data_IF_661602895000
#
_entry.id   IF_661602895000
#
_cell.length_a   1.000
_cell.length_b   1.000
_cell.length_c   1.000
_cell.angle_alpha   90.00
_cell.angle_beta   90.00
_cell.angle_gamma   90.00
#
_symmetry.space_group_name_H-M   'P 1'
#
loop_
_entity.id
_entity.type
_entity.pdbx_description
1 polymer ?
#
# COMPACT_ATOMS: atom_id res chain seq x y z
N UNK A 1 32.33 18.78 7.22
CA UNK A 1 31.09 19.71 7.44
C UNK A 1 30.10 19.43 6.37
N UNK A 2 29.09 18.43 6.79
CA UNK A 2 27.86 18.27 5.50
C UNK A 2 27.42 19.48 4.36
N UNK A 3 26.63 19.49 4.03
CA UNK A 3 26.68 20.88 2.86
C UNK A 3 25.13 20.90 3.91
N UNK A 4 24.86 19.83 4.06
CA UNK A 4 23.11 20.08 4.95
C UNK A 4 23.54 20.92 6.27
N UNK A 5 24.39 20.71 6.87
CA UNK A 5 24.88 21.33 8.38
C UNK A 5 25.41 22.76 7.77
N UNK A 6 25.79 23.13 6.71
CA UNK A 6 26.63 24.67 6.61
C UNK A 6 25.01 25.17 6.37
N UNK A 7 24.12 24.69 5.56
CA UNK A 7 22.74 25.44 5.60
C UNK A 7 22.35 25.74 6.68
N UNK A 8 21.84 24.69 7.47
CA UNK A 8 20.93 24.68 9.04
C UNK A 8 21.82 25.78 9.61
N UNK A 9 22.76 26.21 9.91
CA UNK A 9 23.90 27.16 10.69
C UNK A 9 23.18 28.29 10.21
N UNK A 10 22.38 28.19 9.46
CA UNK A 10 22.28 29.71 8.61
C UNK A 10 20.99 30.19 9.21
N UNK A 11 19.91 29.23 9.09
CA UNK A 11 18.84 29.95 9.59
C UNK A 11 18.34 29.50 11.04
N UNK A 12 17.33 29.80 11.65
CA UNK A 12 16.59 30.16 12.72
C UNK A 12 16.29 28.53 13.08
N UNK A 13 16.34 28.38 14.52
CA UNK A 13 15.87 27.02 14.68
C UNK A 13 13.93 26.75 14.37
N UNK A 14 13.16 28.28 14.09
CA UNK A 14 12.07 28.09 13.58
C UNK A 14 11.81 27.54 12.23
N UNK A 15 12.70 28.58 11.54
CA UNK A 15 13.06 27.77 9.95
C UNK A 15 13.39 26.25 9.62
N UNK A 16 14.28 25.79 10.67
CA UNK A 16 14.55 24.41 10.59
C UNK A 16 13.62 23.74 10.81
N UNK A 17 12.73 24.12 11.61
CA UNK A 17 11.43 23.19 11.64
C UNK A 17 10.64 23.36 10.67
N UNK A 18 10.30 24.51 10.11
CA UNK A 18 9.51 24.58 8.52
C UNK A 18 10.34 24.14 7.55
N UNK A 19 11.90 23.81 7.58
CA UNK A 19 12.43 23.38 6.52
C UNK A 19 11.81 21.58 6.31
N UNK A 20 12.13 21.26 7.63
CA UNK A 20 12.12 19.68 7.88
C UNK A 20 10.46 19.71 7.35
N UNK A 21 9.32 20.11 8.06
CA UNK A 21 8.06 20.10 6.85
C UNK A 21 7.90 19.79 5.81
N UNK A 22 8.48 20.74 4.93
CA UNK A 22 9.12 20.82 3.95
C UNK A 22 9.62 19.84 3.13
N UNK A 23 10.71 19.20 4.02
CA UNK A 23 11.74 18.03 3.49
C UNK A 23 10.72 16.69 3.52
N UNK A 24 9.56 16.69 4.34
CA UNK A 24 9.15 15.84 4.08
C UNK A 24 8.03 14.96 3.00
N UNK A 25 7.65 16.48 2.04
CA UNK A 25 7.08 15.73 1.08
C UNK A 25 8.34 15.70 -0.16
N UNK A 26 8.40 14.73 -0.81
CA UNK A 26 9.70 14.16 -1.72
C UNK A 26 9.91 14.46 -2.77
N UNK A 27 8.68 14.72 -3.45
CA UNK A 27 8.50 15.58 -4.87
C UNK A 27 8.62 17.18 -4.99
N UNK A 28 7.35 17.36 -4.33
CA UNK A 28 7.32 18.69 -4.48
C UNK A 28 5.98 19.40 -3.47
N UNK A 29 5.95 20.71 -2.88
CA UNK A 29 5.35 21.05 -2.13
C UNK A 29 4.52 22.62 -2.66
N UNK A 30 3.53 23.04 -1.87
CA UNK A 30 3.09 23.99 -1.94
C UNK A 30 2.77 25.35 -0.89
N UNK A 31 2.73 25.87 -0.92
CA UNK A 31 3.15 26.94 0.77
C UNK A 31 1.60 27.39 0.70
N UNK A 32 0.22 26.71 0.07
CA UNK A 32 -0.51 27.40 0.89
C UNK A 32 -0.83 26.21 1.57
N UNK A 33 -0.74 24.74 1.37
CA UNK A 33 -0.83 23.52 2.11
C UNK A 33 -0.74 23.62 4.24
N UNK A 34 0.33 24.88 4.00
CA UNK A 34 0.66 25.23 5.61
C UNK A 34 -0.41 26.32 6.06
N UNK A 35 -1.86 26.84 5.22
CA UNK A 35 -2.01 27.92 5.40
C UNK A 35 -3.22 27.04 6.75
N UNK A 36 -3.56 28.06 7.72
CA UNK A 36 -4.26 27.46 8.80
C UNK A 36 -3.77 26.97 9.91
N UNK A 37 -2.55 26.45 9.65
CA UNK A 37 -1.32 25.67 10.52
C UNK A 37 -1.20 26.87 11.69
N UNK A 38 -1.45 27.01 12.64
CA UNK A 38 -1.34 27.60 13.63
C UNK A 38 0.16 27.78 14.09
N UNK A 39 1.27 26.66 13.90
CA UNK A 39 2.55 26.88 14.37
C UNK A 39 3.66 27.34 13.47
N UNK A 40 2.85 27.69 12.06
CA UNK A 40 4.18 28.21 11.43
C UNK A 40 3.58 29.59 10.55
N UNK A 41 4.12 30.70 11.15
CA UNK A 41 4.33 31.81 11.07
C UNK A 41 4.12 32.15 9.12
N UNK A 42 3.44 32.40 8.30
CA UNK A 42 3.54 32.82 7.07
C UNK A 42 4.93 33.39 6.54
N UNK A 43 4.96 34.45 6.99
CA UNK A 43 6.41 34.96 7.68
C UNK A 43 7.81 34.28 7.54
N UNK A 44 7.88 33.57 8.59
CA UNK A 44 9.13 32.46 8.50
C UNK A 44 8.82 31.50 7.63
N UNK A 45 7.27 30.44 6.79
CA UNK A 45 7.28 29.93 5.80
C UNK A 45 7.87 30.93 4.76
N UNK A 46 7.65 32.03 3.93
CA UNK A 46 8.23 32.80 2.93
C UNK A 46 9.74 33.05 3.06
N UNK A 47 10.29 33.47 4.45
CA UNK A 47 11.96 32.93 4.57
C UNK A 47 12.57 32.10 4.38
N UNK A 48 12.00 31.25 4.39
CA UNK A 48 12.34 29.71 4.11
C UNK A 48 12.49 29.52 2.61
N UNK A 49 11.85 29.47 2.10
CA UNK A 49 11.41 29.60 0.65
C UNK A 49 12.41 30.18 -0.01
N UNK A 50 12.34 31.62 0.38
CA UNK A 50 13.29 32.82 -0.06
C UNK A 50 14.44 32.05 0.10
N UNK A 51 15.02 31.67 1.05
CA UNK A 51 16.12 31.14 1.14
C UNK A 51 16.67 29.52 0.01
N UNK A 52 15.63 28.95 0.22
CA UNK A 52 16.18 28.24 -0.60
C UNK A 52 16.09 27.92 -2.05
N UNK A 53 15.22 29.17 -2.64
CA UNK A 53 15.50 29.64 -4.20
C UNK A 53 16.71 30.70 -4.12
N UNK A 54 17.10 31.37 -3.48
CA UNK A 54 18.38 32.59 -3.74
C UNK A 54 19.21 31.26 -3.37
N UNK A 55 19.42 29.96 -3.20
CA UNK A 55 20.31 29.08 -2.77
C UNK A 55 20.39 28.15 -4.01
N UNK A 56 19.20 28.43 -5.23
CA UNK A 56 18.77 27.58 -6.58
C UNK A 56 18.37 25.87 -6.03
N UNK A 57 18.12 25.80 -5.09
CA UNK A 57 17.52 24.69 -3.83
C UNK A 57 16.20 23.97 -4.39
N UNK A 58 14.79 24.86 -5.04
CA UNK A 58 14.17 24.74 -5.33
C UNK A 58 13.67 25.11 -6.27
N UNK A 59 12.87 24.73 -7.65
CA UNK A 59 12.40 25.94 -8.37
C UNK A 59 10.74 25.59 -8.67
N UNK A 60 10.07 27.08 -8.60
CA UNK A 60 8.87 27.02 -9.12
C UNK A 60 8.48 26.17 -10.03
N UNK A 61 7.48 25.93 -9.85
CA UNK A 61 6.78 24.86 -10.74
C UNK A 61 5.90 26.03 -12.08
N UNK A 62 6.03 25.64 -13.60
CA UNK A 62 5.35 26.22 -14.68
C UNK A 62 3.76 26.11 -14.01
N UNK A 63 3.09 27.30 -14.83
CA UNK A 63 1.53 27.22 -14.07
C UNK A 63 1.03 26.61 -13.06
N UNK A 64 1.84 26.39 -12.19
CA UNK A 64 1.18 26.40 -10.39
C UNK A 64 1.51 27.10 -10.08
N UNK A 65 1.50 28.46 -9.48
CA UNK A 65 1.83 29.33 -8.64
C UNK A 65 1.39 28.94 -6.97
N UNK A 66 2.94 29.11 -6.34
CA UNK A 66 3.05 28.27 -4.73
C UNK A 66 3.14 27.55 -5.08
N UNK A 67 3.77 26.46 -5.96
CA UNK A 67 4.36 25.20 -5.69
C UNK A 67 5.86 25.10 -6.38
N UNK A 68 6.41 24.30 -5.66
CA UNK A 68 7.63 23.99 -5.69
C UNK A 68 8.04 22.72 -5.63
N UNK A 69 9.19 22.60 -6.66
CA UNK A 69 10.40 21.27 -6.58
C UNK A 69 11.25 21.09 -5.97
N UNK A 70 11.67 20.08 -5.61
CA UNK A 70 13.17 19.98 -4.92
C UNK A 70 13.99 19.70 -6.44
N UNK A 71 15.24 20.96 -6.98
CA UNK A 71 15.92 20.53 -7.29
C UNK A 71 17.23 19.50 -7.39
N UNK A 72 18.06 19.04 -8.34
CA UNK A 72 19.33 18.42 -7.82
C UNK A 72 19.76 18.42 -6.81
N UNK A 73 20.36 20.02 -7.21
CA UNK A 73 21.22 20.63 -5.92
C UNK A 73 21.00 20.35 -4.31
N UNK A 74 19.96 20.03 -3.85
CA UNK A 74 19.14 19.99 -2.92
C UNK A 74 19.77 18.55 -2.33
N UNK A 75 20.21 18.84 -1.31
CA UNK A 75 21.07 17.56 -0.61
C UNK A 75 20.41 16.77 0.77
N UNK A 76 18.99 16.17 0.18
CA UNK A 76 17.89 15.66 0.60
C UNK A 76 18.18 14.27 1.78
N UNK A 77 19.00 13.33 1.17
CA UNK A 77 19.64 12.77 2.01
C UNK A 77 20.53 12.98 3.21
N UNK A 78 21.19 14.03 2.76
CA UNK A 78 21.84 14.62 4.33
C UNK A 78 21.00 15.24 5.29
N UNK A 79 20.08 15.92 4.66
CA UNK A 79 19.14 16.70 5.40
C UNK A 79 18.16 15.39 6.29
N UNK A 80 17.79 14.45 5.55
CA UNK A 80 16.98 13.46 6.47
C UNK A 80 18.01 12.57 7.46
N UNK A 81 19.60 12.51 7.33
CA UNK A 81 20.15 11.63 7.77
C UNK A 81 20.93 12.84 8.98
N UNK A 82 20.40 14.55 9.00
CA UNK A 82 20.44 14.73 10.24
C UNK A 82 19.05 15.00 11.54
N UNK A 83 18.01 14.59 11.23
CA UNK A 83 16.68 14.12 11.72
C UNK A 83 16.75 12.83 12.28
N UNK A 84 16.42 12.56 13.44
CA UNK A 84 16.64 11.47 14.21
C UNK A 84 15.43 10.62 13.45
N UNK A 85 15.30 9.59 13.21
CA UNK A 85 14.39 8.43 12.65
C UNK A 85 12.30 8.64 13.53
N UNK A 86 12.73 8.56 14.35
CA UNK A 86 11.71 8.79 14.83
C UNK A 86 10.80 10.14 14.83
N UNK A 87 11.58 11.10 15.23
CA UNK A 87 11.03 12.67 14.42
C UNK A 87 11.05 12.86 12.87
N UNK A 88 11.48 12.45 12.32
CA UNK A 88 11.50 12.13 10.94
C UNK A 88 9.72 11.74 10.37
N UNK A 89 9.33 10.25 11.13
CA UNK A 89 8.04 9.75 10.98
C UNK A 89 7.15 10.54 11.43
N UNK A 90 7.17 11.65 12.30
CA UNK A 90 6.52 12.76 12.54
C UNK A 90 6.48 13.49 11.50
N UNK A 91 6.95 13.89 10.76
CA UNK A 91 6.97 15.14 9.77
C UNK A 91 6.50 14.49 8.41
N UNK A 92 6.98 13.16 8.17
CA UNK A 92 6.02 12.44 7.31
C UNK A 92 4.28 12.28 7.46
N UNK A 93 4.35 11.92 8.51
CA UNK A 93 2.91 11.74 9.47
C UNK A 93 1.77 13.39 8.86
N UNK A 94 3.19 14.14 9.56
CA UNK A 94 1.68 15.81 9.27
C UNK A 94 2.01 15.97 7.69
N UNK A 95 2.68 15.45 7.07
CA UNK A 95 2.59 15.77 5.48
C UNK A 95 1.61 14.85 4.73
N UNK A 96 1.40 13.28 5.24
CA UNK A 96 0.23 12.36 4.89
C UNK A 96 -1.01 12.94 4.87
N UNK A 97 -1.28 13.64 6.23
CA UNK A 97 -2.23 14.93 6.81
C UNK A 97 -2.57 15.82 5.41
N UNK A 98 -1.76 16.67 5.77
CA UNK A 98 -1.73 18.01 4.70
C UNK A 98 -2.15 17.25 2.94
N UNK A 99 -1.17 15.67 2.64
CA UNK A 99 -1.72 15.43 1.18
C UNK A 99 -3.47 14.86 1.13
N UNK A 100 -3.87 14.62 2.26
CA UNK A 100 -5.10 14.01 2.36
C UNK A 100 -6.17 15.02 2.59
N UNK A 101 -5.57 16.46 2.75
CA UNK A 101 -6.62 17.09 2.62
C UNK A 101 -6.47 18.30 1.56
N UNK A 102 -5.57 18.38 0.65
CA UNK A 102 -5.01 19.17 0.11
C UNK A 102 -5.02 18.30 -1.54
N UNK A 103 -4.54 17.40 -1.78
CA UNK A 103 -4.46 16.95 -3.24
C UNK A 103 -6.03 16.38 -3.50
N UNK A 104 -6.22 16.15 -5.04
CA UNK A 104 -7.23 15.69 -5.57
C UNK A 104 -7.43 14.73 -5.46
N UNK A 105 -8.61 13.22 -5.32
CA UNK A 105 -8.15 12.33 -5.15
C UNK A 105 -8.46 11.80 -6.88
N UNK A 106 -7.25 10.84 -7.19
CA UNK A 106 -6.84 10.96 -8.60
C UNK A 106 -6.06 9.73 -8.54
N UNK A 107 -5.56 9.25 -9.36
CA UNK A 107 -4.53 7.69 -9.46
C UNK A 107 -3.40 8.45 -8.56
N UNK A 108 -2.81 9.41 -9.37
CA UNK A 108 -1.74 9.21 -9.27
C UNK A 108 -1.06 10.01 -7.43
N UNK A 109 -1.96 10.84 -7.11
CA UNK A 109 -1.48 11.02 -6.32
C UNK A 109 -2.02 10.57 -5.16
N UNK A 110 -2.92 9.41 -5.01
CA UNK A 110 -2.98 8.38 -4.32
C UNK A 110 -1.91 6.98 -4.16
N UNK A 111 -1.31 6.97 -5.65
CA UNK A 111 -0.16 6.31 -5.31
C UNK A 111 1.37 7.27 -4.18
N UNK A 112 0.94 8.38 -3.91
CA UNK A 112 1.98 9.52 -4.20
C UNK A 112 1.76 8.97 -2.15
N UNK A 113 0.46 9.57 -1.93
CA UNK A 113 0.36 9.00 -0.60
C UNK A 113 0.60 7.92 -0.13
N UNK A 114 0.15 6.89 -0.56
CA UNK A 114 0.59 5.31 0.00
C UNK A 114 1.87 5.55 0.13
N UNK A 115 2.88 5.85 -0.72
CA UNK A 115 4.59 5.79 -0.54
C UNK A 115 4.80 6.97 0.80
N UNK A 116 3.91 7.88 0.93
CA UNK A 116 4.44 8.99 2.26
C UNK A 116 4.03 8.40 3.35
N UNK A 117 3.00 7.35 3.33
CA UNK A 117 2.43 6.12 4.70
C UNK A 117 3.72 5.85 5.29
N UNK A 118 3.99 5.05 3.85
CA UNK A 118 5.17 3.70 4.54
C UNK A 118 6.19 4.51 5.19
N UNK A 119 7.02 6.03 4.82
CA UNK A 119 7.39 6.59 5.07
C UNK A 119 7.37 7.21 6.63
N UNK A 120 6.16 7.71 6.72
CA UNK A 120 5.46 7.57 7.66
C UNK A 120 5.48 6.54 9.11
N UNK A 121 5.12 5.25 8.73
CA UNK A 121 4.76 4.15 9.46
C UNK A 121 3.62 4.29 9.21
N UNK A 122 2.70 3.04 8.74
CA UNK A 122 1.62 2.70 8.60
C UNK A 122 0.96 2.90 10.22
N UNK A 123 -0.45 3.38 9.75
CA UNK A 123 -1.82 3.56 10.71
C UNK A 123 -3.09 2.82 10.55
N UNK A 124 -4.09 2.34 10.97
CA UNK A 124 -4.90 1.88 10.18
C UNK A 124 -6.11 2.33 9.20
N UNK A 125 -5.87 3.80 9.08
CA UNK A 125 -6.51 4.68 8.66
C UNK A 125 -6.22 4.77 6.90
N UNK A 126 -4.54 4.15 7.06
CA UNK A 126 -3.62 4.25 5.80
C UNK A 126 -4.02 2.80 4.80
N UNK A 127 -4.38 2.27 5.66
CA UNK A 127 -4.32 0.77 4.75
C UNK A 127 -5.40 0.77 3.24
N UNK A 128 -6.79 1.23 3.21
CA UNK A 128 -7.13 1.47 2.23
C UNK A 128 -6.74 2.15 1.42
N UNK A 129 -6.03 3.15 1.22
CA UNK A 129 -4.86 4.13 0.62
C UNK A 129 -4.30 3.39 0.14
N UNK A 130 -3.08 2.57 0.42
CA UNK A 130 -2.18 2.05 0.18
C UNK A 130 -2.50 0.19 -0.46
N UNK A 131 -3.81 -0.35 -0.17
CA UNK A 131 -4.27 -1.02 -1.25
C UNK A 131 -5.26 -0.47 -2.56
N UNK A 132 -5.40 0.30 -2.27
CA UNK A 132 -6.03 1.33 -3.88
C UNK A 132 -4.53 1.78 -4.47
N UNK A 133 -3.79 1.90 -3.84
CA UNK A 133 -2.46 2.36 -4.89
C UNK A 133 -2.14 1.16 -5.10
N UNK A 134 -2.09 -0.42 -4.63
CA UNK A 134 -1.23 -1.04 -5.05
C UNK A 134 -2.17 -1.85 -6.45
N UNK A 135 -3.82 -1.63 -6.23
CA UNK A 135 -4.06 -1.84 -7.53
C UNK A 135 -4.10 -1.01 -8.89
N UNK A 136 -3.49 0.49 -8.34
CA UNK A 136 -3.53 1.13 -9.87
C UNK A 136 -1.97 0.54 -10.08
N UNK A 137 -1.13 0.44 -9.25
CA UNK A 137 0.38 0.21 -9.95
C UNK A 137 0.36 -0.79 -10.11
N UNK A 138 -0.40 -2.09 -9.70
CA UNK A 138 -0.45 -3.32 -10.91
C UNK A 138 -0.95 -3.26 -12.08
N UNK A 139 -2.18 -2.29 -12.71
CA UNK A 139 -2.79 -1.64 -13.75
C UNK A 139 -1.83 -1.19 -14.47
N UNK A 140 -0.95 -0.68 -13.91
CA UNK A 140 0.28 0.07 -14.69
C UNK A 140 1.22 -0.44 -15.27
N UNK A 141 0.95 -1.97 -14.62
CA UNK A 141 2.28 -2.93 -14.88
C UNK A 141 3.65 -2.63 -13.91
N UNK A 142 3.06 -1.84 -13.05
CA UNK A 142 4.46 -1.46 -11.79
C UNK A 142 4.70 -2.82 -10.67
N UNK A 143 4.50 -4.37 -11.29
CA UNK A 143 4.19 -5.52 -10.58
C UNK A 143 5.01 -5.09 -9.19
N UNK A 144 6.51 -4.68 -9.11
CA UNK A 144 7.41 -4.89 -8.04
C UNK A 144 6.23 -3.73 -6.95
N UNK A 145 6.30 -2.75 -7.43
CA UNK A 145 5.51 -1.56 -6.88
C UNK A 145 4.51 -1.86 -6.08
N UNK A 146 3.59 -2.77 -6.91
CA UNK A 146 2.23 -3.23 -5.87
C UNK A 146 2.47 -4.35 -5.14
N UNK A 147 3.50 -5.39 -5.18
CA UNK A 147 3.94 -6.36 -4.23
C UNK A 147 4.36 -5.65 -3.47
N UNK A 148 5.03 -4.75 -3.06
CA UNK A 148 5.67 -3.83 -1.95
C UNK A 148 4.51 -3.23 -0.82
N UNK A 149 3.76 -3.24 -1.70
CA UNK A 149 2.22 -2.50 -1.29
C UNK A 149 1.59 -3.43 -0.64
N UNK A 150 1.47 -4.55 -1.26
CA UNK A 150 0.40 -5.60 -0.54
C UNK A 150 1.76 -5.85 0.70
N UNK A 151 2.69 -6.15 0.50
CA UNK A 151 3.40 -7.12 1.57
C UNK A 151 3.50 -5.43 2.67
N UNK A 152 3.27 -4.62 2.46
CA UNK A 152 3.40 -3.45 3.38
C UNK A 152 2.03 -3.53 4.22
N UNK A 153 0.57 -3.88 3.73
CA UNK A 153 -0.43 -4.26 4.31
C UNK A 153 -0.83 -5.35 4.99
N UNK A 154 0.25 -6.41 4.52
CA UNK A 154 0.21 -7.81 5.28
C UNK A 154 0.96 -7.67 6.59
N UNK A 155 2.13 -7.38 6.52
CA UNK A 155 3.00 -7.40 7.21
C UNK A 155 2.28 -6.30 8.30
N UNK A 156 1.99 -5.18 8.56
CA UNK A 156 1.36 -4.51 9.81
C UNK A 156 0.06 -5.10 10.24
N UNK A 157 -0.69 -5.90 9.52
CA UNK A 157 -1.85 -6.67 10.24
C UNK A 157 -1.52 -7.83 10.86
N UNK A 158 -0.15 -8.62 10.29
CA UNK A 158 0.37 -9.23 11.29
C UNK A 158 1.15 -8.96 12.52
N UNK A 159 1.84 -8.16 12.16
CA UNK A 159 2.19 -7.30 13.41
C UNK A 159 1.13 -6.37 14.80
N UNK A 160 -0.16 -5.94 14.22
CA UNK A 160 -1.29 -5.68 15.03
C UNK A 160 -1.94 -7.04 15.45
N UNK A 161 -1.88 -8.25 14.83
CA UNK A 161 -2.62 -9.44 15.91
C UNK A 161 -1.74 -10.00 16.13
N UNK A 162 -0.11 -10.15 16.27
CA UNK A 162 0.50 -10.61 17.27
C UNK A 162 0.48 -10.19 18.72
N UNK A 163 -0.31 -8.76 18.42
CA UNK A 163 0.05 -7.82 20.05
C UNK A 163 -1.84 -8.32 20.82
N UNK A 164 -1.54 -8.93 21.58
CA UNK A 164 -2.88 -9.77 22.38
C UNK A 164 -3.64 -8.45 22.52
N UNK A 165 -3.31 -6.93 23.41
CA UNK A 165 -4.01 -5.85 23.64
C UNK A 165 -5.19 -5.04 22.28
N UNK A 166 -4.44 -5.78 21.04
CA UNK A 166 -4.94 -4.60 20.03
C UNK A 166 -5.80 -5.88 19.10
N UNK A 167 -7.06 -5.76 19.01
CA UNK A 167 -8.34 -6.71 18.04
C UNK A 167 -8.08 -5.99 16.62
N UNK A 168 -7.66 -6.49 15.32
CA UNK A 168 -7.66 -5.68 14.37
C UNK A 168 -9.51 -5.22 14.12
N UNK A 169 -10.23 -4.24 13.22
CA UNK A 169 -11.51 -4.18 13.13
C UNK A 169 -11.85 -4.97 11.50
N UNK A 170 -12.92 -5.23 11.67
CA UNK A 170 -13.29 -6.56 10.47
C UNK A 170 -13.09 -5.65 9.37
N UNK A 171 -13.15 -4.43 8.87
CA UNK A 171 -12.22 -3.41 7.92
C UNK A 171 -11.03 -3.81 7.29
N UNK A 172 -9.99 -3.79 8.68
CA UNK A 172 -8.70 -3.73 8.17
C UNK A 172 -8.47 -5.65 7.90
N UNK A 173 -9.03 -6.41 8.58
CA UNK A 173 -9.01 -7.77 8.13
C UNK A 173 -9.55 -8.46 6.19
N UNK A 174 -10.97 -7.38 6.23
CA UNK A 174 -11.11 -7.24 5.03
C UNK A 174 -10.21 -6.85 4.02
N UNK A 175 -9.17 -5.62 3.67
CA UNK A 175 -8.09 -5.10 3.51
C UNK A 175 -7.27 -6.47 3.26
N UNK A 176 -6.86 -6.63 4.46
CA UNK A 176 -5.63 -8.18 4.63
C UNK A 176 -6.31 -9.12 3.85
N UNK A 177 -7.12 -9.81 3.68
CA UNK A 177 -7.28 -10.84 2.99
C UNK A 177 -7.11 -10.56 1.73
N UNK A 178 -8.01 -9.40 1.07
CA UNK A 178 -7.87 -9.10 -0.15
C UNK A 178 -6.28 -8.83 -0.82
N UNK A 179 -5.55 -8.51 0.40
CA UNK A 179 -3.90 -8.03 -0.10
C UNK A 179 -3.52 -9.26 -0.63
N UNK A 180 -3.55 -10.41 0.48
CA UNK A 180 -3.29 -11.68 0.16
C UNK A 180 -4.01 -12.59 -1.22
N UNK A 181 -5.29 -11.86 -1.28
CA UNK A 181 -5.13 -12.68 -2.66
C UNK A 181 -5.02 -11.89 -3.72
N UNK A 182 -4.59 -10.57 -3.78
CA UNK A 182 -4.12 -10.13 -4.97
C UNK A 182 -2.55 -10.34 -4.80
N UNK A 183 -1.87 -10.33 -3.91
CA UNK A 183 -0.15 -10.81 -3.86
C UNK A 183 -0.13 -12.33 -4.07
N UNK A 184 -0.63 -12.90 -4.22
CA UNK A 184 -0.87 -14.61 -4.40
C UNK A 184 -1.10 -14.99 -5.75
N UNK A 185 -1.79 -14.03 -6.35
CA UNK A 185 -1.95 -14.04 -8.12
C UNK A 185 -0.54 -13.19 -8.69
N UNK A 186 0.16 -12.95 -7.88
CA UNK A 186 1.55 -12.13 -8.19
C UNK A 186 2.55 -13.05 -7.90
N UNK A 187 2.42 -14.71 -7.42
CA UNK A 187 3.36 -15.34 -6.77
C UNK A 187 4.19 -15.81 -8.11
N UNK A 188 3.50 -15.71 -9.14
CA UNK A 188 4.84 -16.15 -10.52
C UNK A 188 5.92 -15.31 -10.59
N UNK A 189 5.59 -13.94 -10.24
CA UNK A 189 7.13 -12.90 -10.25
C UNK A 189 7.77 -12.67 -8.74
N UNK A 190 7.26 -13.46 -7.86
CA UNK A 190 7.85 -13.26 -6.89
C UNK A 190 7.87 -14.62 -5.69
N UNK A 191 8.53 -16.00 -6.20
CA UNK A 191 8.12 -17.20 -5.47
C UNK A 191 8.62 -17.36 -4.51
N UNK A 192 7.78 -16.83 -3.07
CA UNK A 192 8.42 -18.03 -1.77
C UNK A 192 6.72 -18.49 -1.50
N UNK A 193 7.08 -19.79 -1.46
CA UNK A 193 5.72 -21.12 -1.53
C UNK A 193 5.64 -20.68 0.40
N UNK A 194 6.39 -21.11 0.73
CA UNK A 194 6.23 -21.18 1.69
C UNK A 194 5.87 -20.21 2.84
N UNK A 195 5.94 -18.90 2.38
CA UNK A 195 5.58 -17.74 2.70
C UNK A 195 4.06 -17.40 2.60
N UNK A 196 4.08 -17.51 1.28
CA UNK A 196 2.56 -16.94 0.39
C UNK A 196 1.65 -18.73 0.62
N UNK A 197 1.98 -19.73 1.13
CA UNK A 197 1.10 -20.40 1.76
C UNK A 197 0.60 -20.33 3.40
N UNK A 198 1.09 -20.35 4.22
CA UNK A 198 0.95 -19.75 5.46
C UNK A 198 0.04 -18.45 5.62
N UNK A 199 0.72 -17.24 4.71
CA UNK A 199 -0.57 -16.33 3.98
C UNK A 199 -1.64 -16.80 4.34
N UNK A 200 -2.16 -17.49 2.96
CA UNK A 200 -3.36 -18.03 2.08
C UNK A 200 -4.17 -18.52 3.52
N UNK A 201 -3.48 -19.58 4.23
CA UNK A 201 -4.18 -20.18 5.41
C UNK A 201 -4.36 -19.30 6.43
N UNK A 202 -3.66 -18.66 6.72
CA UNK A 202 -4.19 -17.42 7.63
C UNK A 202 -5.03 -16.65 7.35
N UNK A 203 -5.16 -15.89 5.67
CA UNK A 203 -6.58 -15.42 5.36
C UNK A 203 -7.69 -16.36 5.38
N UNK A 204 -7.52 -17.53 4.75
CA UNK A 204 -8.52 -18.43 5.10
C UNK A 204 -9.00 -18.47 7.08
N UNK A 205 -8.54 -18.73 7.96
CA UNK A 205 -9.02 -18.80 9.12
C UNK A 205 -10.06 -17.31 9.60
N UNK A 206 -8.77 -16.34 9.06
CA UNK A 206 -9.68 -14.40 9.03
C UNK A 206 -11.30 -15.05 8.22
N UNK A 207 -11.23 -15.20 6.72
CA UNK A 207 -12.40 -15.37 6.53
C UNK A 207 -13.35 -16.46 7.02
N UNK A 208 -13.15 -17.11 7.25
CA UNK A 208 -13.82 -18.33 7.94
C UNK A 208 -14.61 -17.63 9.55
N UNK A 209 -13.34 -16.32 10.31
CA UNK A 209 -13.85 -16.38 11.33
C UNK A 209 -14.92 -14.60 11.06
N UNK A 210 -15.07 -14.50 9.92
CA UNK A 210 -15.73 -13.53 9.44
C UNK A 210 -17.10 -13.42 8.93
N UNK A 211 -17.03 -14.88 8.51
CA UNK A 211 -18.35 -15.72 7.76
C UNK A 211 -18.23 -15.25 6.21
N UNK A 212 -17.16 -14.74 5.56
CA UNK A 212 -17.10 -13.86 4.69
C UNK A 212 -17.12 -15.47 3.50
N UNK A 213 -17.77 -16.18 2.83
CA UNK A 213 -18.34 -17.15 2.22
C UNK A 213 -17.33 -16.65 1.08
N UNK A 214 -17.43 -15.81 -0.22
CA UNK A 214 -16.64 -15.44 -0.37
C UNK A 214 -15.71 -15.18 -0.51
N UNK A 215 -14.66 -14.85 0.09
CA UNK A 215 -13.24 -14.78 0.14
C UNK A 215 -13.07 -16.31 0.87
N UNK A 216 -13.84 -16.97 1.65
CA UNK A 216 -13.18 -18.59 1.74
C UNK A 216 -12.94 -19.18 0.55
N UNK A 217 -14.46 -19.27 -0.33
CA UNK A 217 -13.83 -19.74 -1.60
C UNK A 217 -12.90 -19.54 -2.77
N UNK A 218 -12.60 -18.02 -2.53
CA UNK A 218 -11.85 -17.52 -3.31
C UNK A 218 -9.87 -18.24 -2.78
N UNK A 219 -9.84 -17.80 -1.56
CA UNK A 219 -8.67 -18.60 -0.93
C UNK A 219 -8.56 -19.98 -0.99
N UNK A 220 -9.51 -20.49 -0.92
CA UNK A 220 -9.03 -22.31 -1.43
C UNK A 220 -8.59 -22.26 -2.42
N UNK A 221 -9.52 -21.49 -3.59
CA UNK A 221 -9.08 -21.88 -4.86
C UNK A 221 -7.41 -21.61 -5.11
N UNK A 222 -7.04 -20.27 -4.38
CA UNK A 222 -5.72 -19.84 -4.48
C UNK A 222 -4.81 -21.09 -3.76
N UNK A 223 -5.05 -21.80 -3.14
CA UNK A 223 -4.49 -22.40 -2.01
C UNK A 223 -4.33 -23.81 -3.30
N UNK A 224 -5.25 -24.44 -3.43
CA UNK A 224 -5.10 -25.40 -4.32
C UNK A 224 -4.35 -24.59 -5.49
N UNK A 225 -4.82 -23.99 -5.98
CA UNK A 225 -3.17 -23.20 -7.39
C UNK A 225 -2.00 -22.63 -6.54
N UNK A 226 -1.72 -22.80 -6.04
CA UNK A 226 -0.16 -22.93 -5.04
C UNK A 226 0.04 -24.51 -5.18
N UNK A 227 -0.60 -25.27 -4.50
CA UNK A 227 -0.09 -27.05 -4.08
C UNK A 227 -0.49 -27.36 -6.06
N UNK A 228 -1.12 -27.28 -6.71
CA UNK A 228 -0.64 -27.74 -7.94
C UNK A 228 0.16 -26.85 -8.75
N UNK A 229 1.06 -25.58 -8.53
CA UNK A 229 2.13 -24.91 -9.16
C UNK A 229 3.35 -25.83 -8.86
N UNK A 230 3.10 -26.59 -7.15
CA UNK A 230 4.23 -27.40 -6.58
C UNK A 230 3.72 -29.03 -6.78
N UNK A 231 3.25 -29.37 -7.59
CA UNK A 231 3.51 -30.58 -8.35
C UNK A 231 2.36 -31.67 -6.72
N UNK A 232 1.46 -30.83 -6.20
CA UNK A 232 1.32 -31.39 -4.79
C UNK A 232 -0.55 -31.58 -5.06
N UNK A 233 -0.46 -32.57 -5.92
CA UNK A 233 -2.06 -32.70 -6.59
C UNK A 233 -3.08 -32.99 -5.74
N UNK A 234 -2.77 -33.62 -4.76
CA UNK A 234 -3.99 -34.26 -3.93
C UNK A 234 -4.43 -33.35 -3.00
N UNK A 235 -3.44 -32.43 -2.49
CA UNK A 235 -3.73 -31.03 -1.41
C UNK A 235 -4.69 -30.16 -2.79
N UNK A 236 -3.97 -29.85 -3.97
CA UNK A 236 -4.55 -29.18 -4.69
C UNK A 236 -5.87 -29.58 -5.23
N UNK A 237 -6.29 -30.82 -5.16
CA UNK A 237 -7.74 -31.58 -5.53
C UNK A 237 -8.95 -31.16 -4.50
N UNK A 238 -7.69 -31.25 -3.23
CA UNK A 238 -8.85 -31.00 -2.06
C UNK A 238 -9.24 -29.97 -1.74
N UNK A 239 -8.44 -28.65 -1.91
CA UNK A 239 -8.61 -27.32 -2.07
C UNK A 239 -9.78 -27.24 -3.21
N UNK A 240 -9.42 -27.27 -4.27
CA UNK A 240 -10.46 -26.72 -4.95
C UNK A 240 -12.09 -27.08 -5.16
N UNK A 241 -11.82 -28.59 -4.60
CA UNK A 241 -13.38 -28.93 -4.55
C UNK A 241 -13.88 -28.61 -3.26
N UNK A 242 -12.89 -28.29 -2.00
CA UNK A 242 -13.72 -27.54 -1.17
C UNK A 242 -14.50 -26.20 -1.76
N UNK A 243 -13.45 -25.15 -2.47
CA UNK A 243 -13.64 -24.07 -3.04
C UNK A 243 -14.75 -24.21 -3.77
N UNK A 244 -15.19 -25.09 -4.69
CA UNK A 244 -16.40 -25.03 -5.56
C UNK A 244 -17.65 -25.77 -4.79
N UNK A 245 -17.59 -26.31 -4.13
CA UNK A 245 -18.80 -26.67 -2.86
C UNK A 245 -18.89 -25.56 -2.57
N UNK A 246 -18.23 -24.22 -1.83
CA UNK A 246 -18.56 -23.35 -1.50
C UNK A 246 -19.31 -22.39 -2.25
N UNK A 247 -18.96 -22.49 -3.97
CA UNK A 247 -19.07 -21.12 -4.55
C UNK A 247 -20.64 -21.64 -5.16
N UNK A 248 -20.94 -23.07 -5.25
CA UNK A 248 -22.37 -23.88 -5.28
C UNK A 248 -23.29 -23.02 -4.32
N UNK A 249 -22.82 -23.41 -3.09
CA UNK A 249 -23.57 -22.82 -2.13
C UNK A 249 -23.81 -21.40 -2.09
N UNK A 250 -22.96 -20.54 -2.49
CA UNK A 250 -23.34 -19.37 -2.67
C UNK A 250 -24.45 -19.04 -3.81
N UNK A 251 -24.13 -19.44 -5.35
CA UNK A 251 -24.85 -19.71 -6.21
C UNK A 251 -26.48 -19.43 -6.00
N UNK A 252 -26.47 -20.97 -5.27
CA UNK A 252 -27.72 -21.44 -4.80
C UNK A 252 -28.19 -20.44 -3.92
N UNK A 253 -27.93 -19.47 -2.68
CA UNK A 253 -28.25 -18.98 -2.14
C UNK A 253 -28.45 -17.29 -3.27
N UNK A 254 -27.71 -16.99 -4.14
CA UNK A 254 -27.67 -15.92 -5.15
C UNK A 254 -28.25 -16.51 -6.85
N UNK A 255 -29.12 -16.65 -6.70
CA UNK A 255 -30.27 -16.87 -7.82
C UNK A 255 -30.74 -15.49 -8.24
N UNK A 256 -29.71 -14.72 -8.94
CA UNK A 256 -29.46 -13.74 -9.63
C UNK A 256 -28.05 -12.65 -9.39
N UNK A 257 -27.13 -13.20 -10.53
CA UNK A 257 -26.13 -12.23 -11.17
C UNK A 257 -25.09 -11.95 -10.37
N UNK A 258 -23.95 -13.18 -10.50
CA UNK A 258 -22.77 -12.09 -11.50
C UNK A 258 -21.83 -11.15 -11.14
N UNK A 259 -21.16 -11.92 -10.29
CA UNK A 259 -19.38 -10.99 -9.78
C UNK A 259 -18.21 -12.38 -9.57
N UNK A 260 -18.44 -13.41 -9.33
CA UNK A 260 -17.64 -14.43 -9.00
C UNK A 260 -17.11 -14.62 -9.89
N UNK A 261 -17.76 -15.18 -11.39
CA UNK A 261 -16.96 -15.41 -12.44
C UNK A 261 -15.92 -14.80 -12.88
N UNK A 262 -16.32 -13.36 -12.43
CA UNK A 262 -15.01 -12.73 -13.52
C UNK A 262 -13.59 -12.73 -12.62
N UNK A 263 -13.36 -12.91 -11.30
CA UNK A 263 -12.23 -13.25 -10.43
C UNK A 263 -11.82 -14.21 -10.71
N UNK A 264 -12.39 -15.36 -10.93
CA UNK A 264 -12.23 -17.03 -11.54
C UNK A 264 -11.99 -17.16 -12.71
N UNK A 265 -12.41 -16.49 -13.42
CA UNK A 265 -11.49 -15.89 -14.73
C UNK A 265 -10.48 -15.74 -15.02
N UNK A 266 -9.96 -14.70 -14.41
CA UNK A 266 -8.37 -14.05 -14.01
C UNK A 266 -7.35 -14.76 -13.61
N UNK A 267 -7.72 -15.93 -12.83
CA UNK A 267 -6.98 -16.96 -12.02
C UNK A 267 -6.26 -17.87 -13.01
N UNK A 268 -7.01 -17.79 -14.47
CA UNK A 268 -6.32 -18.69 -15.61
C UNK A 268 -7.10 -20.03 -15.56
N UNK A 269 -7.93 -20.57 -14.29
CA UNK A 269 -8.64 -21.51 -14.06
C UNK A 269 -9.75 -21.31 -14.78
N UNK A 270 -10.25 -21.23 -16.06
CA UNK A 270 -11.52 -21.31 -16.73
C UNK A 270 -11.69 -22.25 -16.71
N UNK A 271 -13.44 -22.15 -16.37
CA UNK A 271 -14.19 -24.17 -16.72
C UNK A 271 -13.68 -25.00 -17.80
N UNK A 272 -12.65 -24.81 -18.33
CA UNK A 272 -12.04 -25.68 -19.25
C UNK A 272 -11.44 -26.60 -18.59
N UNK A 273 -10.24 -25.91 -17.50
CA UNK A 273 -9.52 -26.46 -16.96
C UNK A 273 -9.82 -27.53 -16.25
N UNK A 274 -11.12 -27.30 -15.41
CA UNK A 274 -11.93 -28.22 -14.28
C UNK A 274 -12.72 -29.08 -15.09
N UNK A 275 -13.10 -29.15 -16.59
CA UNK A 275 -13.19 -30.36 -17.83
C UNK A 275 -11.94 -31.20 -18.10
N UNK A 276 -10.82 -30.51 -18.25
CA UNK A 276 -9.65 -31.55 -18.16
C UNK A 276 -9.08 -31.85 -16.87
N UNK A 277 -9.75 -31.90 -16.04
CA UNK A 277 -9.77 -32.19 -14.27
C UNK A 277 -10.44 -33.44 -14.05
N UNK A 278 -11.42 -33.60 -14.51
CA UNK A 278 -12.57 -34.59 -14.72
C UNK A 278 -11.50 -35.72 -15.68
N UNK A 279 -11.22 -35.45 -16.39
CA UNK A 279 -10.58 -36.27 -17.75
C UNK A 279 -9.45 -37.20 -16.67
N UNK A 280 -8.84 -36.47 -15.86
CA UNK A 280 -7.23 -36.97 -15.50
C UNK A 280 -7.88 -37.92 -14.31
N UNK A 281 -8.68 -37.19 -13.40
CA UNK A 281 -9.55 -38.32 -12.13
C UNK A 281 -10.25 -39.91 -12.71
N UNK A 282 -10.51 -39.68 -14.14
CA UNK A 282 -10.54 -40.68 -14.70
C UNK A 282 -9.72 -42.11 -15.15
N UNK A 283 -8.48 -41.84 -15.16
CA UNK A 283 -7.34 -42.20 -15.89
C UNK A 283 -6.48 -43.13 -14.51
#
# INVERSE_FOLDING_TARGET
MTKAIELLNIISEDEKEILYNLVAFPDFFSVDWFSGNTNILPSKLFSVVMFLDKKLLISSMENSPGFYEWTSKFPRDEFIQTIPSHEMSSYYRKAVEILRNNLPKNEETMVRMAHQCLLAGIEPCDLDTIFRAALIEEKNHKIFNAIRLYNAIIEYVETITADELTKPSQELLHIFIKAIERRALLSVFDPDIKKLNRLLVSALDTALYLEDRRSQASLQLLIGQNYWMFFQYEQAIHHFDQGWEIIKSIDDTTLYKGDCSSRVSRSGLKAEHWKLFRLMKNR
#
